data_IF_201164731880
#
_entry.id   IF_201164731880
#
_cell.length_a   1.000
_cell.length_b   1.000
_cell.length_c   1.000
_cell.angle_alpha   90.00
_cell.angle_beta   90.00
_cell.angle_gamma   90.00
#
_symmetry.space_group_name_H-M   'P 1'
#
loop_
_entity.id
_entity.type
_entity.pdbx_description
1 polymer ?
#
# COMPACT_ATOMS: atom_id res chain seq x y z
N UNK A 1 16.05 28.23 19.45
CA UNK A 1 15.54 28.95 20.23
C UNK A 1 16.85 29.57 20.91
N UNK A 2 17.83 28.10 20.94
CA UNK A 2 18.58 28.41 22.09
C UNK A 2 19.91 29.34 21.41
N UNK A 3 20.56 28.67 20.31
CA UNK A 3 21.21 29.18 19.64
C UNK A 3 21.39 30.28 18.67
N UNK A 4 20.06 30.85 18.57
CA UNK A 4 20.01 32.09 18.36
C UNK A 4 19.82 33.51 19.45
N UNK A 5 19.81 32.84 20.65
CA UNK A 5 19.82 33.78 22.01
C UNK A 5 21.32 33.64 22.25
N UNK A 6 22.20 32.84 22.30
CA UNK A 6 23.79 32.66 22.08
C UNK A 6 24.09 33.48 21.29
N UNK A 7 23.90 33.13 19.78
CA UNK A 7 24.64 33.99 18.82
C UNK A 7 24.11 35.71 18.84
N UNK A 8 23.10 36.14 19.07
CA UNK A 8 22.55 37.15 19.59
C UNK A 8 23.23 37.89 20.63
N UNK A 9 23.71 37.04 21.83
CA UNK A 9 24.49 37.22 23.41
C UNK A 9 25.91 37.97 22.65
N UNK A 10 26.88 36.74 21.88
CA UNK A 10 27.66 37.00 21.37
C UNK A 10 27.57 38.38 20.08
N UNK A 11 27.01 38.19 19.43
CA UNK A 11 26.97 39.30 18.33
C UNK A 11 26.78 40.67 19.68
N UNK A 12 25.86 40.96 20.16
CA UNK A 12 25.84 42.00 20.73
C UNK A 12 26.92 42.12 22.44
N UNK A 13 27.99 41.05 22.58
CA UNK A 13 28.71 41.55 23.42
C UNK A 13 29.64 42.26 22.90
N UNK A 14 30.19 41.65 21.09
CA UNK A 14 31.04 42.13 20.37
C UNK A 14 30.92 43.40 20.21
N UNK A 15 29.99 43.77 19.83
CA UNK A 15 29.15 45.02 19.50
C UNK A 15 29.71 45.90 21.21
N UNK A 16 29.31 46.10 22.04
CA UNK A 16 29.94 46.46 22.62
C UNK A 16 30.99 46.54 23.59
N UNK A 17 31.86 45.94 23.62
CA UNK A 17 33.30 45.60 23.34
C UNK A 17 33.56 46.53 21.84
N UNK A 18 33.02 46.85 20.75
CA UNK A 18 33.80 47.49 19.35
C UNK A 18 33.88 49.13 19.76
N UNK A 19 32.64 48.98 20.51
CA UNK A 19 32.10 50.70 20.94
C UNK A 19 33.10 51.37 21.85
N UNK A 20 33.23 49.93 22.92
CA UNK A 20 34.24 50.70 24.44
C UNK A 20 35.53 50.75 23.99
N UNK A 21 36.19 49.81 22.94
CA UNK A 21 37.33 50.14 22.56
C UNK A 21 37.04 51.51 22.16
N UNK A 22 36.79 51.57 20.75
CA UNK A 22 36.53 52.96 19.63
C UNK A 22 36.45 53.95 20.93
N UNK A 23 36.00 53.99 21.85
CA UNK A 23 35.89 54.82 23.18
C UNK A 23 36.91 55.26 23.47
N UNK A 24 37.83 54.23 24.00
CA UNK A 24 39.21 54.32 24.56
C UNK A 24 39.71 54.89 23.82
N UNK A 25 40.09 54.87 22.28
CA UNK A 25 40.63 55.25 21.19
C UNK A 25 40.67 56.54 21.10
N UNK A 26 39.44 56.70 20.91
CA UNK A 26 38.93 58.02 20.73
C UNK A 26 38.88 59.12 22.24
N UNK A 27 39.03 58.86 22.88
CA UNK A 27 39.58 59.65 24.26
C UNK A 27 40.60 60.08 24.46
N UNK A 28 41.94 59.59 23.65
CA UNK A 28 43.54 59.70 23.78
C UNK A 28 43.96 61.22 22.55
N UNK A 29 43.24 61.83 22.10
CA UNK A 29 43.09 62.68 20.84
C UNK A 29 42.44 64.25 20.69
N UNK A 30 42.63 65.31 20.87
CA UNK A 30 41.88 66.52 20.76
C UNK A 30 40.89 66.61 19.69
N UNK A 31 40.87 65.82 18.58
CA UNK A 31 40.17 66.00 17.04
C UNK A 31 38.71 65.04 17.35
N UNK A 32 38.82 63.71 18.27
CA UNK A 32 37.78 62.99 18.79
C UNK A 32 36.44 63.74 19.50
N UNK A 33 37.25 64.91 20.19
CA UNK A 33 36.20 65.07 21.04
C UNK A 33 34.98 66.24 21.18
N UNK A 34 34.64 65.84 19.55
CA UNK A 34 33.49 66.62 19.12
C UNK A 34 31.87 65.91 19.03
N UNK A 35 30.98 66.09 19.56
CA UNK A 35 29.83 65.50 19.60
C UNK A 35 29.28 64.83 18.25
N UNK A 36 29.72 65.94 17.15
CA UNK A 36 29.47 65.36 15.78
C UNK A 36 30.29 63.95 15.43
N UNK A 37 31.54 63.59 15.84
CA UNK A 37 32.10 62.21 16.04
C UNK A 37 31.78 61.18 16.52
N UNK A 38 31.54 61.39 17.84
CA UNK A 38 30.55 60.34 18.43
C UNK A 38 29.07 59.88 17.57
N UNK A 39 28.41 61.35 17.22
CA UNK A 39 27.00 60.56 16.24
C UNK A 39 27.53 60.00 15.66
N UNK A 40 28.43 60.53 14.72
CA UNK A 40 29.13 59.81 13.32
C UNK A 40 29.28 58.53 13.45
N UNK A 41 30.47 58.35 14.05
CA UNK A 41 31.10 56.69 14.68
C UNK A 41 29.82 56.05 15.06
N UNK A 42 28.85 56.14 16.19
CA UNK A 42 27.79 55.31 16.60
C UNK A 42 26.83 55.12 15.23
N UNK A 43 26.87 55.74 14.68
CA UNK A 43 25.93 55.47 13.24
C UNK A 43 26.71 54.64 12.48
N UNK A 44 28.08 54.95 12.12
CA UNK A 44 28.58 53.90 11.00
C UNK A 44 28.99 52.44 11.88
N UNK A 45 28.66 52.53 13.48
CA UNK A 45 28.70 51.46 14.06
C UNK A 45 27.53 50.47 13.78
N UNK A 46 26.73 51.34 13.96
CA UNK A 46 24.98 50.62 13.75
C UNK A 46 24.60 50.50 11.89
N UNK A 47 25.03 50.78 11.13
CA UNK A 47 24.95 50.90 9.86
C UNK A 47 25.62 49.60 9.44
N UNK A 48 27.10 49.65 9.81
CA UNK A 48 28.21 48.59 9.31
C UNK A 48 27.74 46.88 10.02
N UNK A 49 27.21 47.08 11.46
CA UNK A 49 27.11 45.83 12.20
C UNK A 49 25.31 45.30 11.71
N UNK A 50 24.67 45.92 11.07
CA UNK A 50 23.24 45.11 10.80
C UNK A 50 23.64 44.09 9.73
N UNK A 51 24.24 44.66 8.32
CA UNK A 51 24.60 43.58 7.11
C UNK A 51 25.34 42.49 7.87
N UNK A 52 26.28 42.79 8.89
CA UNK A 52 27.01 42.07 9.32
C UNK A 52 26.61 41.04 9.40
N UNK A 53 25.37 41.47 11.24
CA UNK A 53 24.33 40.23 11.57
C UNK A 53 23.88 39.42 10.72
N UNK A 54 22.94 40.49 9.40
CA UNK A 54 22.27 39.62 8.62
C UNK A 54 23.00 38.56 7.69
N UNK A 55 24.24 38.77 7.52
CA UNK A 55 25.35 37.36 7.03
C UNK A 55 25.61 36.87 7.77
N UNK A 56 25.77 36.81 9.20
CA UNK A 56 25.93 36.16 10.20
C UNK A 56 24.97 35.05 9.98
N UNK A 57 23.64 35.61 10.36
CA UNK A 57 22.25 34.71 10.76
C UNK A 57 22.12 33.81 9.46
N UNK A 58 22.29 34.50 8.39
CA UNK A 58 22.43 33.72 7.35
C UNK A 58 23.28 32.02 6.87
N UNK A 59 24.33 33.13 7.57
CA UNK A 59 24.94 31.78 7.68
C UNK A 59 24.92 30.86 8.59
N UNK A 60 24.49 30.92 9.77
CA UNK A 60 23.96 29.74 10.54
C UNK A 60 22.23 29.45 10.19
N UNK A 61 21.47 30.17 9.76
CA UNK A 61 20.84 29.78 8.93
C UNK A 61 21.08 28.29 7.62
N UNK A 62 21.74 28.75 6.76
CA UNK A 62 22.17 27.79 6.52
C UNK A 62 23.09 26.74 6.61
N UNK A 63 23.77 26.78 7.76
CA UNK A 63 24.56 25.99 8.22
C UNK A 63 23.79 24.77 9.10
N UNK A 64 23.02 25.04 9.86
CA UNK A 64 22.02 24.43 11.04
C UNK A 64 20.23 24.56 10.55
N UNK A 65 20.11 25.25 9.45
CA UNK A 65 18.34 24.95 9.06
C UNK A 65 18.12 24.36 8.06
N UNK A 66 19.00 24.48 6.92
CA UNK A 66 19.12 23.94 5.60
C UNK A 66 18.95 22.24 5.47
N UNK A 67 19.39 21.70 6.60
CA UNK A 67 19.30 20.55 6.36
C UNK A 67 18.04 19.37 7.06
N UNK A 68 17.09 20.96 7.45
CA UNK A 68 15.74 20.65 7.80
C UNK A 68 14.85 20.58 6.99
N UNK A 69 15.26 21.73 6.50
CA UNK A 69 14.08 22.31 5.19
C UNK A 69 14.33 21.16 3.98
N UNK A 70 15.59 20.25 3.50
CA UNK A 70 15.81 19.82 2.68
C UNK A 70 15.25 18.08 3.47
N UNK A 71 15.34 18.00 4.72
CA UNK A 71 14.65 16.11 5.25
C UNK A 71 13.23 16.78 5.17
N UNK A 72 12.47 18.17 5.98
CA UNK A 72 11.09 18.02 5.37
C UNK A 72 10.60 17.87 4.14
N UNK A 73 11.42 18.55 3.16
CA UNK A 73 10.94 18.69 1.80
C UNK A 73 11.07 16.89 1.37
N UNK A 74 11.99 16.35 1.07
CA UNK A 74 12.45 14.61 1.19
C UNK A 74 11.26 13.72 2.22
N UNK A 75 10.94 13.92 3.23
CA UNK A 75 9.72 14.13 3.72
C UNK A 75 8.69 14.03 3.07
N UNK A 76 8.02 14.76 2.93
CA UNK A 76 6.84 15.26 2.39
C UNK A 76 6.50 14.45 0.84
N UNK A 77 7.89 14.44 -0.44
CA UNK A 77 7.98 13.65 -1.14
C UNK A 77 7.55 12.40 -1.34
N UNK A 78 8.23 11.42 -0.38
CA UNK A 78 8.37 10.23 0.20
C UNK A 78 6.81 10.01 0.59
N UNK A 79 5.98 11.02 1.59
CA UNK A 79 5.01 10.86 1.87
C UNK A 79 4.03 10.62 0.78
N UNK A 80 4.33 11.45 -0.21
CA UNK A 80 3.21 11.65 -1.23
C UNK A 80 3.24 10.45 -2.49
N UNK A 81 4.81 10.25 -2.73
CA UNK A 81 4.98 8.75 -3.05
C UNK A 81 4.29 7.33 -2.57
N UNK A 82 4.47 7.38 -1.13
CA UNK A 82 3.72 6.06 -0.67
C UNK A 82 2.57 5.95 -0.66
N UNK A 83 1.64 6.97 -0.89
CA UNK A 83 0.04 7.05 -0.95
C UNK A 83 -0.37 6.86 -2.44
N UNK A 84 0.72 7.18 -3.26
CA UNK A 84 0.54 7.18 -4.89
C UNK A 84 0.82 5.84 -5.19
N UNK A 85 1.34 4.95 -4.69
CA UNK A 85 2.03 3.37 -5.25
C UNK A 85 1.01 2.61 -4.70
N UNK A 86 1.03 1.87 -6.24
CA UNK A 86 -0.09 0.98 -5.87
C UNK A 86 0.44 -0.60 -6.37
N UNK A 87 1.63 -0.86 -6.27
CA UNK A 87 2.98 -1.86 -6.06
C UNK A 87 2.92 -2.21 -4.57
N UNK A 88 2.53 -3.04 -4.21
CA UNK A 88 2.84 -3.64 -2.45
C UNK A 88 4.48 -3.78 -2.55
N UNK A 89 4.82 -4.11 -3.38
CA UNK A 89 6.28 -4.45 -3.21
C UNK A 89 7.38 -3.20 -3.21
N UNK A 90 6.65 -2.27 -4.04
CA UNK A 90 7.52 -0.98 -4.21
C UNK A 90 7.00 -0.18 -2.68
N UNK A 91 6.38 -0.54 -2.67
CA UNK A 91 5.55 0.32 -1.24
C UNK A 91 6.46 0.04 -0.48
N UNK A 92 6.34 -1.37 -0.14
CA UNK A 92 7.16 -1.55 1.04
C UNK A 92 8.63 -1.07 1.40
N UNK A 93 8.83 -1.07 -0.54
CA UNK A 93 10.49 -0.63 0.22
C UNK A 93 11.07 0.89 0.28
N UNK A 94 9.78 1.69 -0.56
CA UNK A 94 9.46 3.01 0.55
C UNK A 94 9.19 3.03 1.64
N UNK A 95 8.59 2.26 2.43
CA UNK A 95 8.15 2.34 3.55
C UNK A 95 9.58 2.32 4.61
N UNK A 96 10.09 1.19 4.02
CA UNK A 96 11.12 0.19 4.79
C UNK A 96 12.38 0.92 4.57
N UNK A 97 13.15 0.96 3.07
CA UNK A 97 14.28 1.52 2.81
C UNK A 97 14.93 3.17 3.09
N UNK A 98 13.84 4.00 2.31
CA UNK A 98 13.98 5.41 1.93
C UNK A 98 13.64 5.80 3.43
N UNK A 99 12.81 5.43 4.20
CA UNK A 99 12.36 5.93 5.42
C UNK A 99 13.35 5.55 6.54
N UNK A 100 14.08 4.73 6.57
CA UNK A 100 15.34 4.07 6.96
C UNK A 100 16.43 4.94 7.42
N UNK A 101 16.71 5.20 5.41
CA UNK A 101 17.91 6.35 5.51
C UNK A 101 17.40 7.79 5.84
N UNK A 102 16.43 8.22 5.96
CA UNK A 102 15.90 9.57 5.61
C UNK A 102 16.11 9.92 7.15
N UNK A 103 15.81 9.07 8.33
CA UNK A 103 15.48 8.95 9.90
C UNK A 103 16.70 8.74 10.30
N UNK A 104 17.76 7.79 9.48
CA UNK A 104 19.64 7.70 9.86
C UNK A 104 18.98 6.28 10.52
N UNK A 105 17.99 5.73 10.91
CA UNK A 105 17.61 4.29 11.03
C UNK A 105 19.05 3.14 10.68
N UNK A 106 19.25 2.55 11.90
CA UNK A 106 20.06 0.84 11.76
C UNK A 106 19.37 0.36 10.50
N UNK A 107 18.21 -0.01 10.74
CA UNK A 107 17.13 -0.62 10.27
C UNK A 107 15.58 -0.39 10.42
N UNK A 108 14.72 -0.96 9.12
CA UNK A 108 13.52 -0.68 10.01
C UNK A 108 12.62 -1.92 8.97
N UNK A 109 11.65 -2.49 9.15
CA UNK A 109 11.43 -3.90 8.91
C UNK A 109 9.79 -3.60 8.84
N UNK A 110 9.01 -3.71 7.71
CA UNK A 110 7.36 -3.84 7.73
C UNK A 110 7.19 -4.79 8.25
N UNK A 111 6.67 -5.43 8.96
CA UNK A 111 5.65 -6.58 9.20
C UNK A 111 4.61 -7.45 8.82
N UNK A 112 4.08 -7.45 8.27
CA UNK A 112 2.80 -7.73 7.74
C UNK A 112 2.00 -9.12 7.60
N UNK A 113 0.73 -8.57 8.41
CA UNK A 113 0.04 -10.52 8.50
C UNK A 113 0.09 -11.36 7.60
N UNK A 114 0.20 -12.59 7.52
CA UNK A 114 0.03 -13.27 6.60
C UNK A 114 -1.59 -14.06 6.96
N UNK A 115 -2.06 -14.62 5.40
CA UNK A 115 -3.13 -14.83 5.22
C UNK A 115 -3.53 -15.74 6.17
N UNK A 116 -2.72 -16.96 6.38
CA UNK A 116 -3.14 -18.21 6.95
C UNK A 116 -2.92 -18.40 8.42
N UNK A 117 -2.30 -17.75 9.02
CA UNK A 117 -2.65 -17.62 10.62
C UNK A 117 -2.52 -16.52 10.92
N UNK A 118 -2.28 -15.05 11.06
CA UNK A 118 -2.28 -13.97 11.39
C UNK A 118 -1.08 -13.32 11.50
N UNK A 119 0.09 -14.06 11.78
CA UNK A 119 1.00 -14.17 12.39
C UNK A 119 1.82 -12.93 11.38
N UNK A 120 2.76 -12.41 11.94
CA UNK A 120 3.24 -10.96 11.72
C UNK A 120 4.93 -11.75 11.10
N UNK A 121 4.86 -11.49 9.74
CA UNK A 121 6.43 -11.30 8.79
C UNK A 121 6.88 -10.59 7.74
N UNK A 122 8.23 -10.40 7.64
CA UNK A 122 8.91 -9.62 7.20
C UNK A 122 8.17 -10.30 5.23
N UNK A 123 7.71 -9.48 4.83
CA UNK A 123 7.37 -10.14 3.26
C UNK A 123 8.69 -10.88 2.35
N UNK A 124 9.42 -10.51 2.74
CA UNK A 124 10.86 -10.50 2.17
C UNK A 124 11.55 -12.55 2.86
N UNK A 125 10.93 -12.26 4.08
CA UNK A 125 11.32 -13.39 4.88
C UNK A 125 10.25 -14.12 5.44
N UNK A 126 9.40 -14.85 4.41
CA UNK A 126 7.79 -15.17 5.13
C UNK A 126 8.13 -16.24 6.30
N UNK A 127 9.08 -17.08 5.98
CA UNK A 127 9.22 -18.24 6.86
C UNK A 127 9.61 -17.94 7.90
N UNK A 128 10.45 -16.26 8.44
CA UNK A 128 10.62 -16.16 9.56
C UNK A 128 9.46 -15.22 10.46
N UNK A 129 8.15 -15.65 10.39
CA UNK A 129 6.84 -14.99 10.76
C UNK A 129 6.57 -15.41 12.25
N UNK A 130 6.18 -14.66 12.95
CA UNK A 130 6.06 -14.63 14.57
C UNK A 130 4.50 -14.26 14.72
N UNK A 131 3.99 -15.14 15.93
CA UNK A 131 2.67 -14.85 16.28
C UNK A 131 2.53 -13.66 17.05
N UNK A 132 1.78 -12.65 16.62
CA UNK A 132 1.92 -11.89 18.00
C UNK A 132 0.52 -12.18 18.54
N UNK A 133 0.71 -12.39 19.93
CA UNK A 133 -0.50 -12.38 21.04
C UNK A 133 -1.64 -11.36 21.06
N UNK A 134 -2.93 -11.93 21.38
CA UNK A 134 -4.23 -11.12 21.20
C UNK A 134 -4.08 -9.80 21.75
N UNK A 135 -3.13 -9.83 22.83
CA UNK A 135 -3.00 -8.63 23.56
C UNK A 135 -2.53 -7.64 22.54
N UNK A 136 -1.28 -7.70 22.87
CA UNK A 136 0.05 -7.01 22.00
C UNK A 136 -0.67 -6.42 20.40
N UNK A 137 -1.42 -7.34 19.82
CA UNK A 137 -2.23 -7.18 18.45
C UNK A 137 -3.37 -6.04 18.72
N UNK A 138 -3.88 -6.51 19.51
CA UNK A 138 -4.75 -5.02 19.86
C UNK A 138 -4.58 -3.87 20.32
N UNK A 139 -3.56 -4.08 21.16
CA UNK A 139 -2.77 -2.22 21.70
C UNK A 139 -2.88 -2.02 20.51
N UNK A 140 -1.65 -2.44 19.68
CA UNK A 140 -0.99 -2.28 18.15
C UNK A 140 -1.78 -1.80 17.27
N UNK A 141 -3.45 -2.06 17.57
CA UNK A 141 -4.28 -1.75 16.40
C UNK A 141 -5.33 -0.46 17.11
N UNK A 142 -5.22 -0.51 18.44
CA UNK A 142 -5.86 0.31 18.87
C UNK A 142 -4.58 2.11 19.52
N UNK A 143 -3.58 1.78 19.77
CA UNK A 143 -3.04 2.73 20.21
C UNK A 143 -2.32 3.55 19.41
N UNK A 144 -2.51 3.71 17.62
CA UNK A 144 -2.40 4.83 16.76
C UNK A 144 -1.08 5.30 17.00
N UNK A 145 -0.24 4.97 17.34
CA UNK A 145 1.15 5.74 18.43
C UNK A 145 2.52 4.87 18.44
N UNK A 146 3.73 5.23 17.80
CA UNK A 146 5.31 4.61 18.02
C UNK A 146 4.77 3.89 19.98
N UNK A 147 5.25 2.56 19.87
CA UNK A 147 5.54 1.75 21.09
C UNK A 147 7.14 1.31 21.28
N UNK A 148 7.54 2.30 22.41
CA UNK A 148 9.17 1.76 22.64
C UNK A 148 9.02 0.12 23.29
N UNK A 149 9.69 -0.29 23.18
CA UNK A 149 10.06 -2.25 23.56
C UNK A 149 10.36 -1.68 24.71
N UNK A 150 11.47 -0.96 24.87
CA UNK A 150 11.73 -0.61 26.43
C UNK A 150 10.60 -0.84 27.77
N UNK A 151 9.30 0.14 27.08
CA UNK A 151 8.18 0.47 28.02
C UNK A 151 7.24 -0.47 27.89
N UNK A 152 7.41 -1.43 27.63
CA UNK A 152 6.52 -3.32 27.50
C UNK A 152 6.76 -4.10 28.40
N UNK A 153 8.42 -3.99 28.72
CA UNK A 153 8.37 -4.37 29.95
C UNK A 153 7.52 -4.60 30.75
N UNK A 154 6.92 -3.22 31.09
CA UNK A 154 6.11 -3.14 32.01
C UNK A 154 4.45 -3.84 31.81
N UNK A 155 4.36 -4.23 31.29
CA UNK A 155 2.53 -4.38 30.59
C UNK A 155 2.69 -6.19 31.06
N UNK A 156 0.88 -6.50 31.05
CA UNK A 156 1.03 -7.81 31.60
C UNK A 156 0.68 -8.32 29.92
N UNK A 157 1.29 -9.01 29.54
CA UNK A 157 1.47 -9.66 28.07
C UNK A 157 1.13 -11.08 27.97
N UNK A 158 0.67 -11.59 27.24
CA UNK A 158 0.61 -13.31 27.12
C UNK A 158 1.88 -13.62 26.32
N UNK A 159 1.68 -14.81 26.49
CA UNK A 159 3.12 -15.69 26.20
C UNK A 159 3.40 -15.60 24.60
N UNK A 160 2.57 -15.53 23.81
CA UNK A 160 3.55 -15.42 22.21
C UNK A 160 3.33 -13.62 22.26
N UNK A 161 2.83 -12.78 22.78
CA UNK A 161 3.34 -11.62 22.50
C UNK A 161 4.91 -11.21 22.90
N UNK A 162 5.37 -11.81 24.49
CA UNK A 162 6.29 -11.82 24.85
C UNK A 162 7.47 -12.37 24.12
N UNK A 163 6.75 -13.56 23.24
CA UNK A 163 8.09 -14.61 22.15
C UNK A 163 8.81 -13.14 20.99
N UNK A 164 7.24 -12.32 20.77
CA UNK A 164 7.75 -11.76 19.54
C UNK A 164 8.35 -10.65 20.17
N UNK A 165 8.27 -9.69 20.85
CA UNK A 165 8.70 -8.86 21.63
C UNK A 165 10.28 -9.42 21.54
N UNK A 166 10.52 -10.41 22.17
CA UNK A 166 11.95 -10.90 22.59
C UNK A 166 12.81 -10.94 21.35
N UNK A 167 12.11 -11.34 20.63
CA UNK A 167 12.92 -11.71 19.13
C UNK A 167 12.87 -10.50 18.43
N UNK A 168 11.89 -9.61 18.71
CA UNK A 168 12.63 -8.11 18.07
C UNK A 168 13.35 -7.83 18.52
N UNK A 169 13.55 -7.67 19.82
CA UNK A 169 14.90 -6.97 20.59
C UNK A 169 16.15 -7.77 20.28
N UNK A 170 15.98 -9.22 19.95
CA UNK A 170 17.33 -9.88 19.72
C UNK A 170 17.36 -9.66 18.14
N UNK A 171 16.58 -8.91 17.33
CA UNK A 171 17.09 -8.33 15.71
C UNK A 171 17.62 -6.87 16.19
N UNK A 172 17.70 -6.47 17.65
CA UNK A 172 17.72 -5.13 17.05
C UNK A 172 16.71 -4.27 17.10
N UNK A 173 15.36 -4.17 17.75
CA UNK A 173 14.50 -3.71 17.32
C UNK A 173 14.32 -2.55 18.83
N UNK A 174 13.71 -1.29 18.58
CA UNK A 174 13.86 -0.10 19.61
C UNK A 174 12.76 -0.20 19.38
N UNK A 175 12.03 0.39 18.65
CA UNK A 175 10.47 0.97 18.41
C UNK A 175 9.68 -0.07 17.79
N UNK A 176 8.38 0.05 17.61
CA UNK A 176 6.68 -0.69 16.71
C UNK A 176 6.27 0.17 16.71
N UNK A 177 5.89 0.72 15.67
CA UNK A 177 5.26 1.14 14.87
C UNK A 177 3.80 1.04 14.15
N UNK A 178 2.53 0.95 15.28
CA UNK A 178 1.69 0.51 14.01
C UNK A 178 1.51 0.79 12.96
N UNK A 179 0.80 0.06 12.00
CA UNK A 179 0.36 0.32 10.44
C UNK A 179 -1.30 -0.05 10.57
N UNK A 180 -2.01 0.69 10.67
CA UNK A 180 -3.34 0.28 10.89
C UNK A 180 -4.00 1.04 10.85
N UNK A 181 -5.58 1.19 10.53
CA UNK A 181 -6.43 1.79 9.18
C UNK A 181 -8.02 1.06 10.15
N UNK A 182 -8.29 2.07 10.55
CA UNK A 182 -9.93 1.55 11.53
C UNK A 182 -10.00 0.85 12.14
N UNK A 183 -8.88 0.45 13.33
CA UNK A 183 -8.96 -0.39 14.37
C UNK A 183 -8.37 -1.70 13.44
N UNK A 184 -8.10 -1.90 12.58
CA UNK A 184 -7.43 -3.49 11.60
C UNK A 184 -6.07 -2.75 11.75
N UNK A 185 -4.98 -3.72 11.90
CA UNK A 185 -3.77 -3.71 12.03
C UNK A 185 -3.30 -3.94 10.68
N UNK A 186 -2.29 -3.68 10.03
CA UNK A 186 -2.50 -4.09 8.31
C UNK A 186 -0.72 -4.04 8.33
N UNK A 187 -0.27 -4.09 9.61
CA UNK A 187 1.17 -4.49 10.00
C UNK A 187 2.28 -3.53 10.81
N UNK A 188 3.15 -3.33 10.87
CA UNK A 188 3.67 -3.08 12.09
C UNK A 188 5.05 -2.74 11.42
N UNK A 189 5.70 -1.50 11.51
CA UNK A 189 7.19 -0.66 11.32
C UNK A 189 7.99 -1.50 12.54
N UNK A 190 8.76 -2.07 12.54
CA UNK A 190 9.95 -2.51 13.21
C UNK A 190 11.37 -1.59 12.79
N UNK A 191 11.46 -0.58 13.93
CA UNK A 191 12.36 0.51 14.25
C UNK A 191 13.68 -0.29 14.50
N UNK A 192 15.07 -0.05 14.05
CA UNK A 192 16.09 0.04 14.65
C UNK A 192 16.45 1.00 15.81
N UNK A 193 17.91 0.76 16.03
CA UNK A 193 18.51 1.85 16.64
C UNK A 193 18.66 3.39 15.45
N UNK A 194 19.02 4.52 15.64
CA UNK A 194 19.59 5.68 15.24
C UNK A 194 20.81 5.11 14.94
N UNK A 195 21.37 5.58 13.79
CA UNK A 195 22.79 5.36 13.21
C UNK A 195 23.73 6.20 14.16
N UNK A 196 23.16 7.14 14.94
CA UNK A 196 23.95 8.25 15.84
C UNK A 196 24.01 7.63 16.87
N UNK A 197 23.19 6.96 17.62
CA UNK A 197 23.08 6.04 18.70
C UNK A 197 22.37 7.28 19.85
N UNK A 198 21.82 8.32 19.35
CA UNK A 198 20.68 8.58 20.30
C UNK A 198 19.26 8.38 20.16
N UNK A 199 18.71 8.28 21.69
CA UNK A 199 17.54 8.04 21.55
C UNK A 199 16.16 8.72 20.36
N UNK A 200 15.31 8.10 20.09
CA UNK A 200 14.22 8.73 19.59
C UNK A 200 13.98 9.92 20.28
N UNK A 201 13.71 11.06 19.64
CA UNK A 201 13.56 12.32 19.98
C UNK A 201 11.73 12.28 19.78
N UNK A 202 10.95 12.99 20.05
CA UNK A 202 9.24 13.21 19.58
C UNK A 202 9.23 13.34 18.33
N UNK A 203 9.75 14.05 17.69
CA UNK A 203 10.06 14.86 16.14
C UNK A 203 10.20 13.29 15.34
N UNK A 204 10.99 12.69 16.27
CA UNK A 204 11.23 11.23 15.58
C UNK A 204 10.08 10.53 15.25
N UNK A 205 9.44 10.38 16.52
CA UNK A 205 8.54 9.41 16.39
C UNK A 205 7.12 10.10 15.84
N UNK A 206 6.42 11.02 15.83
CA UNK A 206 5.97 11.94 15.18
C UNK A 206 6.27 11.14 13.57
N UNK A 207 7.17 11.35 12.94
CA UNK A 207 7.43 11.28 11.29
C UNK A 207 7.38 9.92 11.35
N UNK A 208 8.37 8.79 12.74
CA UNK A 208 7.38 7.30 11.89
C UNK A 208 6.00 7.50 11.93
N UNK A 209 5.39 8.15 13.13
CA UNK A 209 4.06 7.75 13.09
C UNK A 209 3.20 8.47 11.64
N UNK A 210 3.46 9.70 11.32
CA UNK A 210 2.94 10.12 9.35
C UNK A 210 2.96 8.86 8.81
N UNK A 211 4.03 8.08 8.55
CA UNK A 211 4.40 7.39 7.61
C UNK A 211 3.98 6.11 7.59
N UNK A 212 4.03 5.54 8.89
CA UNK A 212 2.65 4.33 9.09
C UNK A 212 1.71 4.59 8.87
N UNK A 213 0.69 5.68 9.41
CA UNK A 213 -0.42 6.18 8.66
C UNK A 213 -0.68 6.00 7.35
N UNK A 214 0.33 6.56 6.80
CA UNK A 214 0.27 6.81 4.88
C UNK A 214 0.44 5.73 4.03
N UNK A 215 1.47 4.63 5.17
CA UNK A 215 2.13 3.30 4.55
C UNK A 215 0.29 2.61 4.58
N UNK A 216 -0.15 2.55 6.17
CA UNK A 216 -1.64 2.09 6.13
C UNK A 216 -2.53 2.56 5.27
N UNK A 217 -3.11 3.33 4.67
CA UNK A 217 -3.31 4.07 3.70
C UNK A 217 -2.76 3.38 2.12
N UNK A 218 -1.64 3.42 2.06
CA UNK A 218 -1.59 2.77 0.87
C UNK A 218 -1.59 1.35 0.44
N UNK A 219 -1.29 0.89 1.59
CA UNK A 219 -1.10 -0.77 1.60
C UNK A 219 -2.87 -1.05 1.81
N UNK A 220 -3.40 -0.08 2.32
CA UNK A 220 -5.20 -0.79 2.03
C UNK A 220 -5.53 -0.14 0.75
N UNK A 221 -5.02 0.92 -0.26
CA UNK A 221 -5.41 0.95 -1.71
C UNK A 221 -5.35 -0.15 -2.46
N UNK A 222 -3.66 -0.44 -2.61
CA UNK A 222 -3.11 -1.31 -2.95
C UNK A 222 -3.75 -2.39 -3.00
N UNK A 223 -4.03 -2.77 -1.93
CA UNK A 223 -4.85 -4.44 -1.38
C UNK A 223 -6.18 -4.40 -2.33
N UNK A 224 -6.91 -3.10 -2.54
CA UNK A 224 -8.09 -2.71 -2.92
C UNK A 224 -8.12 -2.96 -4.27
N UNK A 225 -7.05 -2.32 -5.08
CA UNK A 225 -6.77 -2.42 -6.19
C UNK A 225 -6.44 -4.08 -6.92
N UNK A 226 -5.50 -4.43 -6.41
CA UNK A 226 -5.51 -5.85 -6.13
C UNK A 226 -6.59 -6.78 -6.40
N UNK A 227 -7.43 -6.37 -5.65
CA UNK A 227 -8.62 -7.55 -5.69
C UNK A 227 -9.62 -6.83 -6.56
N UNK A 228 -9.46 -5.53 -7.27
CA UNK A 228 -10.90 -5.28 -8.33
C UNK A 228 -9.80 -5.72 -9.74
N UNK A 229 -8.65 -5.96 -9.90
CA UNK A 229 -7.63 -6.39 -10.88
C UNK A 229 -8.00 -7.85 -11.28
N UNK A 230 -7.89 -8.43 -9.72
CA UNK A 230 -8.28 -9.84 -10.23
C UNK A 230 -9.88 -10.38 -10.42
N UNK A 231 -10.89 -9.60 -9.89
CA UNK A 231 -12.22 -9.29 -10.26
C UNK A 231 -12.84 -9.70 -11.70
N UNK A 232 -11.52 -8.18 -12.40
CA UNK A 232 -11.99 -8.05 -14.21
C UNK A 232 -11.47 -8.48 -14.37
N UNK A 233 -10.48 -9.77 -14.07
CA UNK A 233 -9.93 -10.84 -14.88
C UNK A 233 -10.75 -11.78 -14.97
N UNK A 234 -11.05 -12.11 -13.57
CA UNK A 234 -12.41 -13.32 -13.57
C UNK A 234 -13.87 -13.14 -14.37
N UNK A 235 -14.23 -11.70 -14.55
CA UNK A 235 -15.45 -11.04 -15.09
C UNK A 235 -14.82 -11.49 -16.95
N UNK A 236 -13.87 -10.98 -17.28
CA UNK A 236 -13.42 -10.78 -18.60
C UNK A 236 -13.23 -13.02 -19.38
N UNK A 237 -12.53 -13.13 -18.25
CA UNK A 237 -12.31 -15.11 -18.49
C UNK A 237 -13.81 -15.47 -18.26
N UNK A 238 -14.88 -14.84 -17.87
CA UNK A 238 -16.46 -15.51 -17.75
C UNK A 238 -16.93 -14.90 -18.83
N UNK A 239 -16.52 -13.73 -19.70
CA UNK A 239 -17.12 -13.24 -20.83
C UNK A 239 -16.81 -13.94 -21.90
N UNK A 240 -15.45 -14.60 -22.46
CA UNK A 240 -14.88 -15.38 -22.84
C UNK A 240 -15.56 -16.51 -23.29
N UNK A 241 -15.66 -17.14 -21.77
CA UNK A 241 -16.63 -18.48 -21.85
C UNK A 241 -17.90 -18.54 -22.12
N UNK A 242 -18.57 -17.07 -22.01
CA UNK A 242 -20.00 -17.02 -22.38
C UNK A 242 -20.02 -16.62 -24.43
N UNK A 243 -19.16 -16.52 -24.83
CA UNK A 243 -19.08 -15.74 -26.63
C UNK A 243 -18.74 -17.40 -26.79
N UNK A 244 -18.33 -18.51 -25.86
CA UNK A 244 -17.95 -19.70 -26.52
C UNK A 244 -19.10 -20.41 -26.17
N UNK A 245 -19.79 -20.40 -25.51
CA UNK A 245 -21.05 -21.08 -25.03
C UNK A 245 -22.06 -20.89 -26.16
N UNK A 246 -22.40 -19.56 -26.60
CA UNK A 246 -22.79 -18.59 -27.04
C UNK A 246 -22.66 -19.30 -28.70
N UNK A 247 -20.80 -19.44 -28.99
CA UNK A 247 -21.22 -20.01 -30.41
C UNK A 247 -21.62 -21.31 -30.62
N UNK A 248 -22.07 -21.97 -29.83
CA UNK A 248 -22.41 -23.68 -30.01
C UNK A 248 -23.04 -23.54 -30.04
N UNK A 249 -24.68 -22.49 -30.26
CA UNK A 249 -25.70 -22.62 -30.16
C UNK A 249 -25.85 -22.74 -31.52
N UNK A 250 -27.18 -22.82 -32.14
CA UNK A 250 -27.56 -23.03 -34.00
C UNK A 250 -27.92 -21.57 -34.17
N UNK A 251 -26.82 -21.10 -35.24
CA UNK A 251 -27.01 -20.21 -35.83
C UNK A 251 -28.06 -20.06 -37.20
N UNK A 252 -27.98 -21.01 -37.58
CA UNK A 252 -29.18 -21.06 -38.47
C UNK A 252 -30.41 -21.88 -37.86
N UNK A 253 -31.82 -21.79 -38.48
CA UNK A 253 -32.98 -22.52 -38.31
C UNK A 253 -33.09 -23.55 -39.24
N UNK A 254 -33.11 -24.65 -39.19
CA UNK A 254 -33.53 -25.54 -40.43
C UNK A 254 -35.39 -24.89 -41.16
N UNK A 255 -35.35 -25.18 -42.25
CA UNK A 255 -36.41 -24.60 -42.92
C UNK A 255 -37.32 -26.06 -43.06
N UNK A 256 -38.10 -26.06 -42.11
CA UNK A 256 -39.14 -27.44 -42.14
C UNK A 256 -40.70 -27.10 -43.03
N UNK A 257 -40.86 -27.14 -43.99
CA UNK A 257 -42.24 -27.03 -44.54
C UNK A 257 -43.67 -26.86 -43.57
N UNK A 258 -43.65 -25.83 -43.10
CA UNK A 258 -45.33 -25.97 -42.25
C UNK A 258 -44.89 -26.03 -40.96
N UNK A 259 -43.87 -25.44 -40.52
CA UNK A 259 -43.33 -25.40 -38.84
C UNK A 259 -42.51 -24.44 -39.04
N UNK A 260 -42.91 -23.55 -38.28
CA UNK A 260 -41.97 -22.10 -37.62
C UNK A 260 -40.95 -22.60 -36.47
N UNK A 261 -39.98 -22.59 -36.17
CA UNK A 261 -38.85 -22.97 -35.40
C UNK A 261 -38.04 -21.68 -34.80
N UNK A 262 -38.04 -21.72 -33.41
CA UNK A 262 -37.34 -20.92 -32.74
C UNK A 262 -36.51 -20.95 -31.64
N UNK A 263 -35.58 -20.72 -30.97
CA UNK A 263 -34.78 -21.55 -30.00
C UNK A 263 -34.05 -20.06 -29.41
N UNK A 264 -34.26 -19.61 -27.93
CA UNK A 264 -33.54 -19.00 -27.06
C UNK A 264 -32.90 -19.39 -25.61
N UNK A 265 -31.41 -19.24 -25.92
CA UNK A 265 -31.02 -19.51 -24.18
C UNK A 265 -31.04 -18.24 -23.70
N UNK A 266 -31.25 -17.94 -22.17
CA UNK A 266 -31.32 -16.87 -21.70
C UNK A 266 -30.74 -17.18 -20.22
N UNK A 267 -29.34 -17.50 -20.04
CA UNK A 267 -28.29 -18.03 -18.87
C UNK A 267 -28.70 -16.96 -17.88
N UNK A 268 -29.06 -17.50 -16.10
CA UNK A 268 -29.27 -16.25 -15.01
C UNK A 268 -27.87 -15.99 -14.56
N UNK A 269 -27.00 -16.60 -15.00
CA UNK A 269 -25.31 -15.67 -14.94
C UNK A 269 -24.53 -15.73 -15.86
N UNK A 270 -23.46 -15.46 -16.02
CA UNK A 270 -22.71 -15.26 -17.81
C UNK A 270 -22.98 -16.41 -17.86
N UNK A 271 -22.44 -17.51 -17.57
CA UNK A 271 -23.00 -18.70 -18.16
C UNK A 271 -23.69 -19.81 -17.60
N UNK A 272 -24.32 -20.41 -18.61
CA UNK A 272 -25.17 -21.37 -17.96
C UNK A 272 -25.38 -22.79 -18.57
N UNK A 273 -26.01 -23.74 -17.44
CA UNK A 273 -26.16 -24.95 -17.78
C UNK A 273 -27.44 -25.58 -18.95
N UNK A 274 -28.60 -24.89 -19.37
CA UNK A 274 -29.12 -25.17 -20.80
C UNK A 274 -28.80 -24.39 -21.96
N UNK A 275 -29.56 -26.15 -22.70
CA UNK A 275 -29.05 -25.61 -24.05
C UNK A 275 -29.95 -26.39 -24.74
N UNK A 276 -30.28 -26.21 -26.29
CA UNK A 276 -30.88 -26.60 -26.95
C UNK A 276 -30.59 -26.71 -28.64
N UNK A 277 -30.79 -27.57 -29.25
CA UNK A 277 -30.22 -27.77 -30.75
C UNK A 277 -31.29 -27.98 -31.56
N UNK A 278 -31.16 -28.03 -33.14
CA UNK A 278 -32.09 -28.13 -34.08
C UNK A 278 -31.33 -29.21 -34.80
N UNK A 279 -31.41 -30.49 -34.70
CA UNK A 279 -30.26 -31.24 -35.72
C UNK A 279 -30.96 -32.09 -37.02
N UNK A 280 -30.72 -31.35 -38.48
CA UNK A 280 -31.30 -32.07 -39.61
C UNK A 280 -30.81 -33.04 -39.46
N UNK A 281 -31.76 -34.32 -39.63
CA UNK A 281 -31.70 -35.76 -39.48
C UNK A 281 -31.77 -35.96 -40.91
N UNK A 282 -30.46 -36.63 -41.47
CA UNK A 282 -30.78 -37.63 -42.74
C UNK A 282 -30.96 -39.09 -43.01
N UNK A 283 -30.96 -39.60 -44.20
CA UNK A 283 -30.98 -40.96 -44.16
C UNK A 283 -32.65 -41.38 -44.03
N UNK A 284 -33.26 -42.34 -43.80
CA UNK A 284 -34.86 -42.79 -43.88
C UNK A 284 -35.52 -41.84 -43.41
N UNK A 285 -34.92 -40.56 -42.54
CA UNK A 285 -35.73 -39.77 -41.80
C UNK A 285 -35.77 -38.69 -42.27
N UNK A 286 -35.44 -38.36 -43.58
CA UNK A 286 -35.70 -37.49 -44.88
C UNK A 286 -36.57 -35.92 -44.61
N UNK A 287 -36.45 -34.95 -44.39
CA UNK A 287 -37.67 -34.14 -44.09
C UNK A 287 -38.14 -33.80 -42.67
N UNK A 288 -37.22 -34.78 -41.56
CA UNK A 288 -37.30 -34.53 -40.14
C UNK A 288 -36.37 -33.86 -39.93
N UNK A 289 -36.36 -33.17 -38.51
CA UNK A 289 -35.55 -32.69 -37.55
C UNK A 289 -35.46 -32.83 -35.97
N UNK A 290 -34.78 -33.51 -35.93
CA UNK A 290 -34.45 -33.58 -34.43
C UNK A 290 -34.68 -32.55 -33.34
N UNK A 291 -35.50 -31.93 -32.60
CA UNK A 291 -35.34 -31.04 -31.61
C UNK A 291 -34.82 -31.47 -29.93
N UNK A 292 -33.67 -30.98 -29.53
CA UNK A 292 -32.78 -31.25 -28.19
C UNK A 292 -33.39 -30.24 -27.15
N UNK A 293 -33.46 -30.37 -25.91
CA UNK A 293 -33.64 -29.24 -24.99
C UNK A 293 -33.07 -30.03 -23.91
N UNK A 294 -31.43 -29.52 -23.26
CA UNK A 294 -31.47 -30.18 -21.86
C UNK A 294 -30.90 -28.83 -20.60
N UNK A 295 -30.95 -29.26 -19.62
CA UNK A 295 -30.92 -28.71 -19.03
C UNK A 295 -29.67 -29.20 -17.71
N UNK A 296 -28.63 -29.07 -17.58
CA UNK A 296 -27.55 -29.28 -16.49
C UNK A 296 -28.13 -28.80 -15.20
N UNK A 297 -27.60 -29.23 -14.31
CA UNK A 297 -28.38 -29.08 -12.69
C UNK A 297 -27.14 -28.09 -12.68
N UNK A 298 -26.89 -27.04 -11.87
CA UNK A 298 -26.37 -25.69 -11.47
C UNK A 298 -25.98 -24.61 -12.14
N UNK A 299 -25.21 -23.57 -12.07
CA UNK A 299 -25.47 -22.40 -12.25
C UNK A 299 -24.13 -21.90 -11.66
N UNK A 300 -23.06 -22.78 -12.19
CA UNK A 300 -21.76 -22.47 -12.18
C UNK A 300 -20.79 -23.05 -13.62
N UNK A 301 -19.89 -22.24 -13.73
CA UNK A 301 -18.88 -22.80 -14.74
C UNK A 301 -18.63 -24.62 -14.92
N UNK A 302 -18.71 -25.76 -14.04
CA UNK A 302 -18.58 -27.06 -13.97
C UNK A 302 -20.04 -27.35 -14.47
N UNK A 303 -21.20 -26.89 -14.57
CA UNK A 303 -22.30 -26.79 -14.99
C UNK A 303 -22.56 -26.29 -16.77
N UNK A 304 -21.92 -25.35 -16.79
CA UNK A 304 -21.46 -24.86 -18.63
C UNK A 304 -20.53 -25.87 -19.26
N UNK A 305 -19.37 -26.18 -18.31
CA UNK A 305 -18.57 -27.18 -19.40
C UNK A 305 -19.00 -29.16 -19.44
N UNK A 306 -19.97 -29.04 -17.92
CA UNK A 306 -21.34 -30.18 -18.76
C UNK A 306 -22.14 -30.42 -19.57
N UNK A 307 -22.52 -29.17 -19.89
CA UNK A 307 -23.23 -28.78 -20.72
C UNK A 307 -23.09 -28.64 -22.16
N UNK A 308 -21.69 -28.48 -22.47
CA UNK A 308 -21.43 -28.64 -23.42
C UNK A 308 -20.77 -29.90 -24.08
N UNK A 309 -20.30 -30.60 -23.27
CA UNK A 309 -20.32 -32.36 -23.09
C UNK A 309 -21.06 -33.02 -23.36
N UNK A 310 -22.64 -32.20 -22.83
CA UNK A 310 -23.73 -33.46 -22.76
C UNK A 310 -24.04 -32.97 -24.34
N UNK A 311 -23.80 -31.78 -25.05
CA UNK A 311 -24.72 -31.26 -26.32
C UNK A 311 -23.90 -31.73 -27.16
N UNK A 312 -22.55 -31.81 -27.05
CA UNK A 312 -21.76 -32.94 -28.46
C UNK A 312 -21.81 -33.98 -28.70
N UNK A 313 -21.68 -34.80 -26.98
CA UNK A 313 -22.61 -36.39 -27.13
C UNK A 313 -23.70 -36.20 -27.78
N UNK A 314 -24.81 -35.88 -27.49
CA UNK A 314 -26.40 -36.36 -27.91
C UNK A 314 -26.28 -35.73 -29.41
N UNK A 315 -25.64 -34.28 -30.19
CA UNK A 315 -25.40 -34.58 -31.25
C UNK A 315 -24.54 -35.24 -32.01
N UNK A 316 -23.81 -35.97 -31.93
CA UNK A 316 -23.10 -37.02 -32.40
C UNK A 316 -23.53 -38.11 -32.26
N UNK A 317 -24.59 -38.72 -31.35
CA UNK A 317 -25.19 -39.61 -31.33
C UNK A 317 -26.86 -39.77 -32.15
N UNK A 318 -26.95 -38.36 -31.94
CA UNK A 318 -28.44 -38.44 -33.11
C UNK A 318 -28.07 -37.81 -34.84
N UNK A 319 -26.61 -37.75 -34.89
CA UNK A 319 -26.26 -37.86 -36.37
C UNK A 319 -25.89 -39.72 -36.71
N UNK A 320 -25.87 -40.54 -36.00
CA UNK A 320 -25.52 -41.70 -36.38
C UNK A 320 -26.96 -42.78 -35.74
N UNK A 321 -27.41 -42.37 -34.97
CA UNK A 321 -28.82 -43.09 -35.15
C UNK A 321 -29.53 -41.96 -34.56
N UNK A 322 -30.98 -40.97 -34.98
CA UNK A 322 -31.64 -40.45 -34.72
C UNK A 322 -33.11 -40.62 -33.45
N UNK A 323 -32.68 -41.73 -33.52
CA UNK A 323 -34.23 -42.41 -32.42
C UNK A 323 -34.05 -42.00 -31.31
N UNK A 324 -34.54 -40.97 -30.33
CA UNK A 324 -34.59 -40.61 -28.94
C UNK A 324 -34.30 -41.72 -27.86
N UNK A 325 -34.68 -43.12 -27.97
CA UNK A 325 -34.57 -43.91 -27.24
C UNK A 325 -32.87 -44.23 -27.02
N UNK A 326 -32.46 -44.42 -28.71
CA UNK A 326 -31.26 -44.90 -29.03
C UNK A 326 -30.29 -43.22 -28.25
N UNK A 327 -30.76 -42.48 -28.68
CA UNK A 327 -29.32 -40.91 -28.46
C UNK A 327 -30.43 -41.25 -26.94
N UNK A 328 -30.12 -41.05 -26.06
CA UNK A 328 -30.44 -41.31 -24.73
C UNK A 328 -29.87 -41.93 -24.43
N UNK A 329 -29.70 -43.39 -24.32
CA UNK A 329 -29.56 -44.48 -24.00
C UNK A 329 -27.77 -44.63 -23.83
N UNK A 330 -27.16 -44.66 -25.15
CA UNK A 330 -26.12 -43.79 -25.57
C UNK A 330 -25.26 -42.59 -24.94
N UNK A 331 -26.47 -41.88 -24.81
CA UNK A 331 -25.52 -40.40 -24.15
C UNK A 331 -25.38 -40.77 -22.42
N UNK A 332 -26.49 -41.39 -22.13
CA UNK A 332 -26.42 -41.57 -20.47
C UNK A 332 -25.09 -43.07 -20.28
N UNK A 333 -24.51 -43.56 -21.34
CA UNK A 333 -23.13 -44.39 -20.90
C UNK A 333 -22.21 -43.49 -20.79
N UNK A 334 -22.07 -41.77 -21.42
CA UNK A 334 -20.59 -41.61 -21.32
C UNK A 334 -20.83 -39.89 -20.59
N UNK A 335 -22.12 -39.83 -20.35
CA UNK A 335 -22.30 -38.83 -19.66
C UNK A 335 -21.91 -39.08 -17.83
#
# INVERSE_FOLDING_TARGET
SIVYAILTAIVTGLYALAVVAGNALVSSQALFSSPLFAFAFGLAVVLLFDPLRRRMQAVVDRLFFRDRADFQAAFLDMSRQVVAQLDRGRMQQLLTERTADLLRLTRLDLLTPRPEDGALADPRRPDEALAVGAALGRMLAEKDAPVSLRDLDTWTLDAPSRAFLNAQLARGVRILVPVATRGRLLGVLAAGAKKSEEEFHREDLDHLSTIANQGALGLEVAALHEQLTRRAEVERDLEIARDIQVSLFPRELPRVPGIELYGVSIPAKVVGGDFYDFLPVDGDFRGRVALVVGDVSGKSIPASLLMVAAKEIVYARAMQDPEPSTVFRESNRRI
#
